data_IF_397548175283
#
_entry.id   IF_397548175283
#
_cell.length_a   1.000
_cell.length_b   1.000
_cell.length_c   1.000
_cell.angle_alpha   90.00
_cell.angle_beta   90.00
_cell.angle_gamma   90.00
#
_symmetry.space_group_name_H-M   'P 1'
#
loop_
_entity.id
_entity.type
_entity.pdbx_description
1 polymer ?
#
# COMPACT_ATOMS: atom_id res chain seq x y z
N UNK A 1 14.70 -13.82 8.79
CA UNK A 1 14.42 -12.68 7.57
C UNK A 1 14.06 -11.62 9.19
N UNK A 2 14.53 -10.25 9.13
CA UNK A 2 14.35 -9.88 10.24
C UNK A 2 14.81 -8.02 10.28
N UNK A 3 15.72 -7.73 9.18
CA UNK A 3 15.89 -6.44 8.33
C UNK A 3 14.85 -5.54 8.35
N UNK A 4 13.70 -5.76 7.89
CA UNK A 4 12.90 -5.15 7.26
C UNK A 4 11.25 -5.33 7.89
N UNK A 5 11.57 -5.90 9.21
CA UNK A 5 10.57 -6.74 10.24
C UNK A 5 9.74 -5.18 10.49
N UNK A 6 10.24 -4.24 11.11
CA UNK A 6 9.39 -2.96 11.52
C UNK A 6 8.61 -2.38 10.86
N UNK A 7 9.15 -2.56 8.79
CA UNK A 7 8.20 -1.70 7.74
C UNK A 7 7.23 -2.87 7.15
N UNK A 8 7.33 -4.03 7.65
CA UNK A 8 6.51 -4.73 7.37
C UNK A 8 5.69 -4.77 8.03
N UNK A 9 5.43 -4.70 9.84
CA UNK A 9 4.62 -4.24 10.66
C UNK A 9 4.08 -3.22 10.82
N UNK A 10 4.88 -1.82 10.40
CA UNK A 10 4.16 -0.83 10.01
C UNK A 10 2.98 -0.39 9.13
N UNK A 11 3.05 -1.30 7.90
CA UNK A 11 2.56 -0.91 6.32
C UNK A 11 1.26 -2.00 6.63
N UNK A 12 1.62 -3.53 7.82
CA UNK A 12 0.49 -4.30 8.07
C UNK A 12 -0.77 -3.26 8.72
N UNK A 13 0.16 -2.36 9.97
CA UNK A 13 -1.08 -1.51 10.90
C UNK A 13 -1.79 -0.49 9.53
N UNK A 14 -1.04 0.15 9.31
CA UNK A 14 -1.35 1.12 8.73
C UNK A 14 -2.55 0.88 7.18
N UNK A 15 -1.98 -0.37 6.60
CA UNK A 15 -3.07 -0.26 5.33
C UNK A 15 -4.54 -1.08 6.49
N UNK A 16 -4.15 -2.01 7.30
CA UNK A 16 -5.68 -2.33 8.24
C UNK A 16 -6.56 -1.66 8.73
N UNK A 17 -5.63 -0.46 8.83
CA UNK A 17 -6.56 0.54 9.36
C UNK A 17 -7.12 2.07 8.31
N UNK A 18 -6.60 2.08 7.29
CA UNK A 18 -7.52 2.12 5.80
C UNK A 18 -8.59 1.35 5.48
N UNK A 19 -8.54 0.06 6.07
CA UNK A 19 -9.28 -0.41 5.58
C UNK A 19 -10.55 -0.34 6.14
N UNK A 20 -10.29 -0.83 7.53
CA UNK A 20 -11.27 -0.34 8.55
C UNK A 20 -11.54 0.67 8.54
N UNK A 21 -11.39 2.17 8.05
CA UNK A 21 -11.66 2.99 8.15
C UNK A 21 -12.67 3.99 6.31
N UNK A 22 -12.97 2.70 5.72
CA UNK A 22 -12.91 2.40 4.12
C UNK A 22 -12.07 2.96 3.22
N UNK A 23 -11.18 3.74 3.46
CA UNK A 23 -9.85 4.47 2.72
C UNK A 23 -9.14 3.73 1.71
N UNK A 24 -8.79 3.99 0.35
CA UNK A 24 -8.03 3.36 -0.82
C UNK A 24 -7.61 3.11 -0.17
N UNK A 25 -6.22 2.12 -0.03
CA UNK A 25 -4.78 1.76 0.27
C UNK A 25 -3.68 2.56 -0.34
N UNK A 26 -3.67 2.89 -1.04
CA UNK A 26 -2.84 3.73 -2.50
C UNK A 26 -3.08 4.63 -2.41
N UNK A 27 -4.24 5.93 -2.03
CA UNK A 27 -4.48 7.08 -1.78
C UNK A 27 -5.46 7.00 -3.01
N UNK A 28 -5.69 8.24 -3.46
CA UNK A 28 -6.46 8.66 -4.72
C UNK A 28 -5.53 9.78 -5.68
N UNK A 29 -6.05 9.47 -7.27
CA UNK A 29 -5.37 10.42 -8.29
C UNK A 29 -6.13 10.76 -8.76
N UNK A 30 -5.50 12.02 -9.76
CA UNK A 30 -6.25 12.88 -10.30
C UNK A 30 -6.07 12.09 -11.57
N UNK A 31 -5.22 11.45 -11.96
CA UNK A 31 -4.92 11.22 -13.20
C UNK A 31 -5.88 9.77 -13.55
N UNK A 32 -5.87 9.73 -14.64
CA UNK A 32 -6.91 8.57 -15.58
C UNK A 32 -6.01 7.30 -15.55
N UNK A 33 -6.99 6.48 -15.13
CA UNK A 33 -6.19 4.84 -14.78
C UNK A 33 -5.37 4.51 -15.94
N UNK A 34 -5.11 4.87 -17.02
CA UNK A 34 -4.18 4.81 -17.95
C UNK A 34 -2.59 5.78 -17.94
N UNK A 35 -2.98 6.75 -17.19
CA UNK A 35 -1.69 7.38 -16.77
C UNK A 35 -1.03 7.04 -15.78
N UNK A 36 -1.77 6.65 -14.71
CA UNK A 36 -1.46 6.00 -13.54
C UNK A 36 -0.51 4.71 -13.95
N UNK A 37 -0.87 3.99 -14.89
CA UNK A 37 0.05 2.75 -15.55
C UNK A 37 0.78 3.41 -16.33
N UNK A 38 1.11 4.38 -16.82
CA UNK A 38 2.61 4.63 -17.35
C UNK A 38 3.09 5.25 -16.26
N UNK A 39 2.83 5.90 -15.37
CA UNK A 39 3.67 6.42 -14.34
C UNK A 39 3.89 5.52 -13.22
N UNK A 40 3.35 4.42 -13.10
CA UNK A 40 3.89 3.45 -12.20
C UNK A 40 4.93 2.23 -13.42
N UNK A 41 5.08 2.32 -14.76
CA UNK A 41 5.74 1.90 -15.20
C UNK A 41 7.16 2.57 -15.61
N UNK A 42 7.00 3.79 -15.43
CA UNK A 42 7.93 4.72 -15.59
C UNK A 42 9.05 4.87 -14.14
N UNK A 43 8.03 4.87 -12.80
CA UNK A 43 8.52 4.73 -11.57
C UNK A 43 9.25 3.30 -10.90
N UNK A 44 8.71 2.48 -11.91
CA UNK A 44 9.21 1.10 -11.18
C UNK A 44 11.08 0.98 -11.65
N UNK A 45 11.44 0.61 -10.74
CA UNK A 45 12.64 0.03 -10.53
C UNK A 45 13.83 1.69 -10.49
N UNK A 46 12.88 2.90 -11.00
CA UNK A 46 14.02 4.09 -10.77
C UNK A 46 15.08 4.11 -9.77
N UNK A 47 14.83 3.89 -8.70
CA UNK A 47 15.72 4.07 -7.31
C UNK A 47 16.87 3.54 -7.92
N UNK A 48 17.25 2.46 -8.80
CA UNK A 48 18.62 1.66 -9.40
C UNK A 48 19.39 3.10 -10.28
N UNK A 49 18.60 3.73 -11.02
CA UNK A 49 19.00 4.83 -11.39
C UNK A 49 19.53 6.14 -10.64
N UNK A 50 19.23 6.33 -9.55
CA UNK A 50 19.61 7.34 -8.59
C UNK A 50 20.64 8.31 -8.66
N UNK A 51 21.56 7.92 -9.32
CA UNK A 51 23.01 8.76 -9.48
C UNK A 51 22.72 9.58 -10.86
N UNK A 52 22.11 8.86 -11.84
CA UNK A 52 21.93 9.65 -12.79
C UNK A 52 20.67 10.47 -12.91
N UNK A 53 19.20 9.75 -12.72
CA UNK A 53 18.12 11.05 -12.69
C UNK A 53 17.29 10.39 -10.91
N UNK A 54 17.13 12.13 -10.25
CA UNK A 54 16.75 11.30 -9.49
C UNK A 54 14.69 11.32 -10.03
N UNK A 55 14.22 9.96 -9.96
CA UNK A 55 13.06 9.97 -10.20
C UNK A 55 12.48 9.26 -9.29
N UNK A 56 11.05 10.26 -8.68
CA UNK A 56 10.99 9.43 -7.56
C UNK A 56 9.50 9.43 -8.30
N UNK A 57 8.59 8.76 -7.45
CA UNK A 57 6.83 7.97 -7.29
C UNK A 57 5.99 9.21 -6.52
N UNK A 58 5.51 10.23 -7.15
CA UNK A 58 4.30 10.81 -6.64
C UNK A 58 3.31 10.70 -7.24
N UNK A 59 2.42 9.33 -8.00
CA UNK A 59 1.57 9.26 -8.20
C UNK A 59 0.58 7.93 -7.63
N UNK A 60 -0.32 8.27 -6.82
CA UNK A 60 -0.94 7.03 -6.25
C UNK A 60 -1.22 6.06 -7.57
N UNK A 61 -1.36 4.96 -7.15
CA UNK A 61 -1.77 3.81 -7.92
C UNK A 61 -1.43 2.36 -7.64
N UNK A 62 -2.22 1.66 -7.75
CA UNK A 62 -2.83 0.33 -7.02
C UNK A 62 -1.52 -0.98 -7.77
N UNK A 63 -0.77 -0.48 -8.84
CA UNK A 63 0.38 -1.40 -9.28
C UNK A 63 1.59 -1.50 -8.82
N UNK A 64 1.52 -1.93 -7.12
CA UNK A 64 2.43 -2.23 -5.96
C UNK A 64 3.03 -3.50 -6.27
N UNK A 65 2.83 -4.42 -7.02
CA UNK A 65 3.01 -4.98 -7.06
C UNK A 65 2.97 -6.56 -5.38
N UNK A 66 1.92 -6.13 -4.72
CA UNK A 66 1.85 -6.92 -3.68
C UNK A 66 0.47 -7.99 -3.66
N UNK A 67 0.25 -9.05 -2.89
CA UNK A 67 -1.31 -9.34 -2.48
C UNK A 67 -1.72 -8.09 -1.65
N UNK A 68 -2.71 -7.82 -2.37
CA UNK A 68 -3.52 -6.54 -1.10
C UNK A 68 -4.88 -7.39 -0.34
N UNK A 69 -5.02 -8.89 -0.77
CA UNK A 69 -5.98 -9.28 0.19
C UNK A 69 -5.65 -9.52 1.59
N UNK A 70 -4.40 -9.23 1.60
CA UNK A 70 -3.72 -9.88 3.39
C UNK A 70 -4.38 -8.89 4.42
N UNK A 71 -4.35 -7.46 3.69
CA UNK A 71 -4.83 -6.33 4.77
C UNK A 71 -6.26 -6.65 4.79
N UNK A 72 -6.93 -6.46 4.13
CA UNK A 72 -8.66 -7.10 4.31
C UNK A 72 -8.57 -8.32 5.14
N UNK A 73 -8.04 -9.09 4.85
CA UNK A 73 -8.18 -10.40 5.78
C UNK A 73 -8.05 -10.26 7.80
N UNK A 74 -6.74 -9.15 7.36
CA UNK A 74 -6.35 -8.93 8.77
C UNK A 74 -7.29 -8.06 9.21
N UNK A 75 -7.92 -7.00 8.45
CA UNK A 75 -9.15 -6.34 9.11
C UNK A 75 -10.16 -7.00 9.47
N UNK A 76 -10.83 -8.07 9.11
CA UNK A 76 -11.72 -8.75 9.23
C UNK A 76 -11.34 -9.36 10.45
N UNK A 77 -10.30 -10.15 10.54
CA UNK A 77 -10.16 -10.60 12.28
C UNK A 77 -9.82 -10.18 13.02
N UNK A 78 -9.53 -8.59 12.84
CA UNK A 78 -9.14 -7.54 13.80
C UNK A 78 -10.79 -7.19 14.23
N UNK A 79 -11.81 -6.97 13.17
CA UNK A 79 -12.79 -6.27 13.55
C UNK A 79 -14.02 -7.64 14.09
N UNK A 80 -13.74 -8.59 13.85
CA UNK A 80 -14.17 -10.04 14.56
C UNK A 80 -13.89 -10.19 15.96
N UNK A 81 -12.38 -9.57 16.48
CA UNK A 81 -12.13 -10.10 18.09
C UNK A 81 -12.88 -8.97 18.51
N UNK A 82 -12.86 -7.31 17.95
CA UNK A 82 -12.98 -6.29 18.32
C UNK A 82 -14.67 -6.49 19.30
N UNK A 83 -15.44 -7.61 17.93
CA UNK A 83 -17.05 -7.85 18.43
C UNK A 83 -16.94 -8.47 19.51
N UNK A 84 -16.49 -9.23 19.71
CA UNK A 84 -16.31 -10.83 20.68
C UNK A 84 -16.01 -10.09 22.43
N UNK A 85 -14.64 -8.76 22.01
CA UNK A 85 -14.61 -8.80 23.45
C UNK A 85 -15.67 -7.77 23.93
N UNK A 86 -16.20 -7.25 23.30
CA UNK A 86 -17.37 -6.24 23.67
C UNK A 86 -18.83 -6.84 23.74
N UNK A 87 -19.01 -8.26 23.40
CA UNK A 87 -19.86 -8.66 23.78
C UNK A 87 -20.40 -9.84 24.85
#
# INVERSE_FOLDING_TARGET
>A
MTENAREVEMDMREMVAKVKAGEPLYGTSSLSPHMQGVAARQGRYSALMIATVPWFNFVNHNQHGVDTAKYYQQAERELAMEADEKS
#
